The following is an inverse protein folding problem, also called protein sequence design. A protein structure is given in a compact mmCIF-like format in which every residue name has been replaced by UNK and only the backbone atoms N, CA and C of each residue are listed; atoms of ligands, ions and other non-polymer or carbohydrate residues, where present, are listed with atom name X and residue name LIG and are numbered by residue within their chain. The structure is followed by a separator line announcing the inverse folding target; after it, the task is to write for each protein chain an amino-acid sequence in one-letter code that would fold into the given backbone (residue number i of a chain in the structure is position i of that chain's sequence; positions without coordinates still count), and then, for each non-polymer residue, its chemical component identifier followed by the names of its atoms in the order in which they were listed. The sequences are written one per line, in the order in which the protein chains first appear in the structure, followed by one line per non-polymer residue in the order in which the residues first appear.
data_IF_402172450257
#
_entry.id   IF_402172450257
#
_cell.length_a   1.000
_cell.length_b   1.000
_cell.length_c   1.000
_cell.angle_alpha   90.00
_cell.angle_beta   90.00
_cell.angle_gamma   90.00
#
_symmetry.space_group_name_H-M   'P 1'
#
loop_
_entity.id
_entity.type
_entity.pdbx_description
1 polymer ?
#
# COMPACT_ATOMS: atom_id res chain seq x y z
N UNK A 1 19.65 -23.37 -14.54
CA UNK A 1 19.29 -22.25 -13.99
C UNK A 1 18.32 -21.64 -14.75
N UNK A 2 16.75 -22.09 -14.05
CA UNK A 2 15.30 -21.79 -14.91
C UNK A 2 15.18 -20.22 -15.14
N UNK A 3 15.36 -19.99 -16.12
CA UNK A 3 14.93 -18.24 -16.54
C UNK A 3 13.52 -17.76 -16.51
N UNK A 4 12.63 -19.24 -16.85
CA UNK A 4 11.10 -19.64 -16.54
C UNK A 4 10.80 -19.16 -14.93
N UNK A 5 11.13 -19.34 -14.69
CA UNK A 5 11.50 -19.42 -12.37
C UNK A 5 11.00 -17.72 -12.53
N UNK A 6 12.28 -17.17 -12.53
CA UNK A 6 12.58 -15.69 -12.53
C UNK A 6 11.50 -14.77 -13.37
N UNK A 7 10.96 -15.53 -14.30
CA UNK A 7 10.06 -15.07 -15.17
C UNK A 7 8.63 -14.78 -14.49
N UNK A 8 8.58 -15.81 -14.06
CA UNK A 8 7.21 -16.22 -13.11
C UNK A 8 6.94 -15.21 -11.84
N UNK A 9 8.00 -15.56 -10.93
CA UNK A 9 8.22 -14.35 -9.55
C UNK A 9 7.98 -12.75 -10.19
N UNK A 10 8.69 -12.49 -11.25
CA UNK A 10 7.69 -11.00 -11.80
C UNK A 10 6.69 -10.85 -12.18
N UNK A 11 6.38 -11.55 -12.94
CA UNK A 11 4.61 -11.80 -13.37
C UNK A 11 4.17 -11.79 -11.83
N UNK A 12 4.12 -12.70 -10.86
CA UNK A 12 3.44 -12.87 -9.96
C UNK A 12 3.64 -11.27 -9.07
N UNK A 13 4.74 -11.01 -9.06
CA UNK A 13 4.92 -9.53 -8.33
C UNK A 13 3.66 -8.26 -9.25
N UNK A 14 3.94 -8.01 -10.44
CA UNK A 14 3.48 -7.28 -11.02
C UNK A 14 1.96 -7.42 -11.10
N UNK A 15 1.22 -8.63 -10.84
CA UNK A 15 -0.23 -9.62 -11.12
C UNK A 15 -0.54 -8.71 -9.02
N UNK A 16 0.07 -8.83 -8.06
CA UNK A 16 -0.09 -8.39 -6.74
C UNK A 16 -0.34 -6.76 -6.86
N UNK A 17 0.41 -6.06 -7.79
CA UNK A 17 0.30 -4.74 -7.93
C UNK A 17 -1.42 -4.20 -8.67
N UNK A 18 -1.47 -4.92 -9.54
CA UNK A 18 -2.75 -4.74 -10.48
C UNK A 18 -4.36 -5.20 -9.56
N UNK A 19 -4.06 -6.38 -8.87
CA UNK A 19 -5.04 -6.82 -8.09
C UNK A 19 -4.64 -7.00 -6.88
N UNK A 20 -4.65 -6.13 -5.82
CA UNK A 20 -4.54 -7.05 -3.86
C UNK A 20 -5.41 -8.48 -4.53
N UNK A 21 -4.92 -9.74 -3.93
CA UNK A 21 -5.40 -10.86 -4.37
C UNK A 21 -6.19 -10.71 -3.63
N UNK A 22 -7.25 -11.36 -3.54
CA UNK A 22 -8.44 -11.50 -2.02
C UNK A 22 -8.34 -12.14 -1.21
N UNK A 23 -7.22 -12.47 -0.31
CA UNK A 23 -7.10 -13.22 0.83
C UNK A 23 -7.15 -11.51 1.69
N UNK A 24 -7.94 -12.06 2.53
CA UNK A 24 -8.88 -10.77 3.60
C UNK A 24 -7.88 -10.35 4.59
N UNK A 25 -6.91 -10.69 4.68
CA UNK A 25 -5.11 -10.60 5.35
C UNK A 25 -4.87 -8.85 4.48
N UNK A 26 -4.91 -8.79 3.08
CA UNK A 26 -4.29 -8.03 2.37
C UNK A 26 -5.67 -6.71 2.14
N UNK A 27 -6.48 -6.92 2.15
CA UNK A 27 -7.78 -6.16 2.25
C UNK A 27 -7.78 -5.25 3.38
N UNK A 28 -7.31 -5.62 4.51
CA UNK A 28 -6.51 -4.74 5.87
C UNK A 28 -5.68 -3.60 5.62
N UNK A 29 -4.78 -4.20 4.73
CA UNK A 29 -3.98 -3.26 4.28
C UNK A 29 -4.11 -2.59 3.14
N UNK A 30 -5.46 -2.39 2.74
CA UNK A 30 -6.11 -1.36 1.90
C UNK A 30 -6.26 -0.29 2.66
N UNK A 31 -7.22 -0.94 4.08
CA UNK A 31 -7.29 -0.27 4.99
C UNK A 31 -5.93 0.98 5.84
N UNK A 32 -4.86 0.27 6.38
CA UNK A 32 -3.80 0.50 6.72
C UNK A 32 -3.24 2.12 6.22
N UNK A 33 -3.52 2.17 4.69
CA UNK A 33 -3.05 3.29 4.32
C UNK A 33 -3.82 4.57 4.20
N UNK A 34 -5.13 4.18 4.54
CA UNK A 34 -6.12 5.11 5.19
C UNK A 34 -5.67 5.55 6.56
N UNK A 35 -5.29 4.72 7.31
CA UNK A 35 -5.19 5.29 8.59
C UNK A 35 -3.70 6.50 8.51
N UNK A 36 -3.12 6.20 7.78
CA UNK A 36 -1.58 6.74 7.06
C UNK A 36 -1.98 8.36 6.47
N UNK A 37 -2.83 8.62 5.86
CA UNK A 37 -3.04 9.18 5.47
C UNK A 37 -3.68 10.40 5.69
N UNK A 38 -4.70 9.63 6.69
CA UNK A 38 -5.82 10.13 7.62
C UNK A 38 -4.17 10.90 9.08
N UNK A 39 -3.96 10.72 9.41
CA UNK A 39 -2.84 10.75 10.33
C UNK A 39 -1.97 11.96 9.53
N UNK A 40 -1.20 12.17 8.15
CA UNK A 40 -0.97 12.81 7.75
C UNK A 40 -1.94 14.51 7.19
N UNK A 41 -2.90 13.96 7.10
CA UNK A 41 -3.83 15.67 7.09
C UNK A 41 -4.07 15.95 8.17
N UNK A 42 -3.80 15.20 9.18
CA UNK A 42 -4.46 16.08 10.74
C UNK A 42 -2.94 16.25 11.11
N UNK A 43 -1.84 15.63 10.77
CA UNK A 43 -0.89 16.32 11.16
C UNK A 43 -0.28 17.70 10.43
N UNK A 44 -0.82 17.85 9.25
CA UNK A 44 -0.93 18.89 8.26
C UNK A 44 -1.63 20.09 9.14
N UNK A 45 -2.77 19.92 9.18
CA UNK A 45 -3.64 20.73 9.79
C UNK A 45 -3.57 21.28 11.09
N UNK A 46 -2.81 20.52 12.27
CA UNK A 46 -2.16 20.73 13.63
C UNK A 46 -0.79 21.57 12.91
N UNK A 47 -0.40 21.69 12.28
CA UNK A 47 0.78 22.58 11.31
C UNK A 47 0.19 23.54 11.12
N UNK A 48 -0.57 23.73 10.65
CA UNK A 48 -1.25 25.42 9.73
C UNK A 48 -2.06 25.88 10.69
N UNK A 49 -2.49 25.40 11.56
CA UNK A 49 -3.64 25.44 12.37
C UNK A 49 -3.07 26.52 13.77
N UNK A 50 -1.98 25.78 13.70
CA UNK A 50 -1.35 26.10 15.13
C UNK A 50 -0.88 27.69 14.75
N UNK A 51 -1.55 28.42 15.59
CA UNK A 51 -0.98 30.21 15.78
C UNK A 51 0.49 30.24 16.23
N UNK A 52 1.05 31.31 15.56
CA UNK A 52 2.71 31.62 15.42
C UNK A 52 2.52 32.97 16.67
#
# INVERSE_FOLDING_TARGET
MNKVFSLLMIVLMAAQIWRPFGIPGLRRRGDFWKIAIAAMIVFGLDVLLRPH
#
